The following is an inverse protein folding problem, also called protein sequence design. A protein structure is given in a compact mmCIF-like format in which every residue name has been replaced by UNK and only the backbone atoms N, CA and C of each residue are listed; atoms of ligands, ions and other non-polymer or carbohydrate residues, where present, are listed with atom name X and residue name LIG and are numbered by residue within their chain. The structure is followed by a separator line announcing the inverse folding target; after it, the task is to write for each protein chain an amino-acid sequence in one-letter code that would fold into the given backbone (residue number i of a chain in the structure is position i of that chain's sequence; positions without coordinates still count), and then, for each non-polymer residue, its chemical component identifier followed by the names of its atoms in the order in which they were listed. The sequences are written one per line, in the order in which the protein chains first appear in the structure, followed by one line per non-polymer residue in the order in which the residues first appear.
data_IF_761289984660
#
_entry.id   IF_761289984660
#
_cell.length_a   1.000
_cell.length_b   1.000
_cell.length_c   1.000
_cell.angle_alpha   90.00
_cell.angle_beta   90.00
_cell.angle_gamma   90.00
#
_symmetry.space_group_name_H-M   'P 1'
#
loop_
_entity.id
_entity.type
_entity.pdbx_description
1 polymer ?
#
# COMPACT_ATOMS: atom_id res chain seq x y z
N UNK A 1 -5.63 -2.80 -14.58
CA UNK A 1 -6.45 -1.78 -14.75
C UNK A 1 -5.42 -0.79 -15.63
N UNK A 2 -6.55 -0.66 -17.04
CA UNK A 2 -5.32 0.16 -17.93
C UNK A 2 -5.70 1.64 -18.25
N UNK A 3 -6.64 2.38 -17.73
CA UNK A 3 -6.50 3.47 -17.16
C UNK A 3 -5.86 4.49 -17.03
N UNK A 4 -5.11 5.34 -18.06
CA UNK A 4 -3.77 6.23 -17.37
C UNK A 4 -4.17 7.37 -16.81
N UNK A 5 -5.79 7.41 -16.91
CA UNK A 5 -5.93 8.86 -16.00
C UNK A 5 -6.60 8.07 -14.55
N UNK A 6 -5.44 8.68 -13.38
CA UNK A 6 -5.97 8.39 -12.19
C UNK A 6 -6.97 8.89 -11.52
N UNK A 7 -7.73 9.94 -11.83
CA UNK A 7 -9.01 10.29 -11.10
C UNK A 7 -10.58 9.08 -11.90
N UNK A 8 -9.97 8.92 -12.85
CA UNK A 8 -11.08 7.69 -13.85
C UNK A 8 -10.80 6.68 -13.00
N UNK A 9 -9.14 6.00 -13.21
CA UNK A 9 -9.15 5.00 -12.50
C UNK A 9 -9.48 4.56 -10.66
N UNK A 10 -9.60 5.33 -10.02
CA UNK A 10 -10.40 5.87 -8.65
C UNK A 10 -11.65 5.77 -8.73
N UNK A 11 -12.60 6.37 -9.80
CA UNK A 11 -14.07 6.30 -10.20
C UNK A 11 -14.46 4.57 -10.39
N UNK A 12 -13.74 4.44 -11.39
CA UNK A 12 -13.85 3.37 -11.67
C UNK A 12 -13.35 1.88 -10.52
N UNK A 13 -12.58 2.00 -9.72
CA UNK A 13 -12.51 1.20 -8.58
C UNK A 13 -13.44 1.22 -7.53
N UNK A 14 -14.22 2.56 -7.28
CA UNK A 14 -15.44 2.59 -6.07
C UNK A 14 -16.55 2.14 -7.12
N UNK A 15 -16.85 1.99 -8.21
CA UNK A 15 -17.34 1.61 -8.88
C UNK A 15 -17.70 -0.18 -9.02
N UNK A 16 -16.49 -0.74 -9.09
CA UNK A 16 -16.08 -1.85 -9.23
C UNK A 16 -16.00 -2.69 -7.36
N UNK A 17 -15.92 -1.50 -6.39
CA UNK A 17 -16.25 -1.98 -5.32
C UNK A 17 -18.14 -2.22 -4.86
N UNK A 18 -18.47 -1.30 -5.06
CA UNK A 18 -19.85 -0.91 -4.87
C UNK A 18 -20.40 -2.65 -5.90
N UNK A 19 -20.30 -2.76 -7.06
CA UNK A 19 -20.78 -3.75 -7.73
C UNK A 19 -19.92 -5.19 -7.01
N UNK A 20 -18.61 -5.24 -6.36
CA UNK A 20 -18.42 -6.78 -6.16
C UNK A 20 -19.34 -6.67 -4.48
N UNK A 21 -19.30 -5.89 -3.90
CA UNK A 21 -20.44 -5.74 -2.63
C UNK A 21 -21.95 -6.12 -2.51
N UNK A 22 -22.25 -6.25 -4.03
CA UNK A 22 -24.09 -6.65 -4.38
C UNK A 22 -23.67 -7.98 -4.79
N UNK A 23 -22.63 -8.07 -5.93
CA UNK A 23 -22.25 -9.68 -5.95
C UNK A 23 -22.19 -10.50 -4.40
N UNK A 24 -21.36 -10.17 -3.54
CA UNK A 24 -20.98 -10.93 -2.32
C UNK A 24 -22.27 -10.75 -1.61
N UNK A 25 -23.54 -10.14 -1.44
CA UNK A 25 -24.79 -10.02 -0.92
C UNK A 25 -25.70 -11.00 -1.62
N UNK A 26 -25.36 -11.60 -2.65
CA UNK A 26 -26.12 -12.06 -3.58
C UNK A 26 -27.17 -11.20 -4.37
N UNK A 27 -26.99 -10.00 -4.75
CA UNK A 27 -27.68 -9.00 -5.18
C UNK A 27 -28.30 -9.10 -6.62
N UNK A 28 -27.16 -10.23 -6.85
CA UNK A 28 -26.66 -9.49 -9.09
C UNK A 28 -28.37 -11.10 -9.37
N UNK A 29 -29.18 -10.61 -9.37
CA UNK A 29 -30.53 -11.14 -10.49
C UNK A 29 -30.49 -10.67 -11.54
N UNK A 30 -29.99 -10.70 -12.20
CA UNK A 30 -30.11 -10.41 -13.97
C UNK A 30 -29.31 -9.61 -14.48
N UNK A 31 -28.95 -8.74 -15.24
CA UNK A 31 -28.08 -7.59 -15.95
C UNK A 31 -26.88 -7.13 -15.07
N UNK A 32 -26.91 -7.38 -13.81
CA UNK A 32 -25.63 -7.03 -12.85
C UNK A 32 -24.62 -8.17 -12.47
N UNK A 33 -24.96 -9.02 -13.34
CA UNK A 33 -23.56 -10.05 -13.52
C UNK A 33 -22.97 -9.43 -14.72
N UNK A 34 -22.54 -8.30 -14.99
CA UNK A 34 -21.60 -7.32 -15.96
C UNK A 34 -21.22 -6.53 -14.89
N UNK A 35 -20.03 -6.75 -14.15
CA UNK A 35 -19.37 -5.64 -13.86
C UNK A 35 -18.99 -4.25 -14.53
N UNK A 36 -18.23 -3.21 -13.62
CA UNK A 36 -17.84 -1.95 -14.82
C UNK A 36 -17.22 -2.78 -16.16
N UNK A 37 -18.28 -2.29 -17.18
CA UNK A 37 -17.34 -2.58 -19.12
C UNK A 37 -16.53 -1.45 -19.01
N UNK A 38 -15.00 -2.01 -18.39
CA UNK A 38 -13.76 -0.91 -19.21
C UNK A 38 -12.85 -1.28 -19.61
N UNK A 39 -12.84 -3.34 -19.85
CA UNK A 39 -12.55 -3.66 -21.07
C UNK A 39 -12.39 -4.50 -22.24
N UNK A 40 -11.88 -4.59 -23.39
CA UNK A 40 -12.69 -5.41 -23.81
C UNK A 40 -12.25 -7.26 -23.13
N UNK A 41 -13.39 -7.89 -23.42
CA UNK A 41 -13.15 -9.40 -23.40
C UNK A 41 -11.70 -9.93 -23.81
N UNK A 42 -10.53 -9.49 -24.80
CA UNK A 42 -9.42 -9.86 -25.09
C UNK A 42 -8.64 -9.59 -24.10
N UNK A 43 -9.04 -8.67 -23.07
CA UNK A 43 -7.73 -7.78 -22.04
C UNK A 43 -8.06 -7.95 -21.02
N UNK A 44 -9.18 -9.22 -20.38
CA UNK A 44 -9.28 -9.39 -19.12
C UNK A 44 -8.16 -10.52 -18.49
N UNK A 45 -7.32 -10.94 -19.37
CA UNK A 45 -6.47 -12.23 -18.39
C UNK A 45 -5.23 -11.28 -19.11
N UNK A 46 -4.98 -9.92 -19.44
CA UNK A 46 -3.57 -9.55 -19.59
C UNK A 46 -3.25 -8.62 -18.46
N UNK A 47 -2.12 -9.15 -17.75
CA UNK A 47 -1.26 -8.28 -16.89
C UNK A 47 -1.12 -7.72 -17.25
N UNK A 48 -0.86 -6.29 -16.37
CA UNK A 48 -0.61 -4.59 -16.81
C UNK A 48 0.77 -4.73 -16.62
N UNK A 49 1.78 -5.01 -16.84
CA UNK A 49 3.22 -4.67 -16.49
C UNK A 49 3.75 -3.47 -16.38
N UNK A 50 3.09 -2.49 -16.72
CA UNK A 50 3.70 -0.85 -17.03
C UNK A 50 2.20 0.31 -16.88
N UNK A 51 1.46 0.26 -15.49
CA UNK A 51 0.37 1.21 -15.64
C UNK A 51 1.19 2.95 -15.91
N UNK A 52 0.13 3.33 -16.74
CA UNK A 52 1.10 3.97 -17.63
C UNK A 52 0.33 5.41 -16.26
N UNK A 53 0.80 6.64 -16.60
CA UNK A 53 0.73 8.30 -16.15
C UNK A 53 1.19 8.92 -17.26
N UNK A 54 -0.42 9.59 -17.83
CA UNK A 54 -0.54 10.66 -18.54
C UNK A 54 0.24 11.71 -18.21
N UNK A 55 -0.13 12.22 -16.96
CA UNK A 55 0.13 13.90 -16.82
C UNK A 55 1.13 14.05 -15.57
N UNK A 56 1.87 12.52 -15.16
CA UNK A 56 3.19 13.05 -14.49
C UNK A 56 3.92 12.66 -15.00
N UNK A 57 5.29 13.94 -15.06
CA UNK A 57 6.47 13.47 -15.49
C UNK A 57 6.99 12.96 -14.30
N UNK A 58 7.77 11.53 -14.65
CA UNK A 58 8.33 10.26 -14.01
C UNK A 58 9.63 11.18 -13.94
N UNK A 59 10.61 11.06 -12.97
CA UNK A 59 11.80 11.16 -12.93
C UNK A 59 12.40 10.33 -12.08
N UNK A 60 13.98 9.87 -11.71
CA UNK A 60 14.02 8.65 -11.01
C UNK A 60 14.40 9.02 -9.34
N UNK A 61 13.60 8.12 -8.69
CA UNK A 61 13.56 8.22 -7.21
C UNK A 61 15.11 8.72 -6.62
N UNK A 62 14.79 9.49 -5.98
CA UNK A 62 15.75 10.33 -5.18
C UNK A 62 16.33 11.91 -5.95
N UNK A 63 15.94 12.25 -7.09
CA UNK A 63 15.84 13.04 -7.77
C UNK A 63 14.89 14.56 -7.73
N UNK A 64 13.86 13.89 -7.21
CA UNK A 64 12.50 14.80 -7.12
C UNK A 64 12.80 15.88 -6.32
N UNK A 65 12.58 17.06 -6.16
CA UNK A 65 12.52 18.31 -5.42
C UNK A 65 11.95 17.82 -3.72
N UNK A 66 12.72 18.51 -2.75
CA UNK A 66 12.50 18.23 -1.24
C UNK A 66 11.19 18.90 -0.73
N UNK A 67 10.27 17.97 -0.53
CA UNK A 67 9.01 18.41 0.19
C UNK A 67 8.85 19.58 0.63
N UNK A 68 9.95 19.82 1.32
CA UNK A 68 10.00 21.08 2.66
C UNK A 68 9.25 20.69 4.05
N UNK A 69 8.62 21.85 5.08
CA UNK A 69 8.15 21.30 5.76
C UNK A 69 7.12 22.06 6.56
N UNK A 70 5.65 22.10 5.01
CA UNK A 70 4.68 22.46 4.95
C UNK A 70 4.58 24.30 5.50
N UNK A 71 5.54 24.44 5.39
CA UNK A 71 5.16 26.37 6.16
C UNK A 71 4.85 27.27 5.10
N UNK A 72 5.11 26.64 3.92
CA UNK A 72 4.79 27.69 2.59
C UNK A 72 3.31 26.54 1.75
N UNK A 73 2.99 27.60 0.35
CA UNK A 73 1.75 26.84 -0.03
C UNK A 73 2.53 25.88 -0.99
N UNK A 74 3.91 26.12 -1.47
CA UNK A 74 4.79 25.24 -2.29
C UNK A 74 4.82 24.25 -1.64
N UNK A 75 5.45 24.12 -0.23
CA UNK A 75 5.63 23.01 0.37
C UNK A 75 4.35 22.19 0.62
N UNK A 76 3.25 22.61 0.65
CA UNK A 76 2.15 21.84 1.11
C UNK A 76 1.62 21.77 -0.33
N UNK A 77 1.47 22.35 -0.74
CA UNK A 77 1.00 21.60 -2.52
C UNK A 77 1.93 20.21 -3.06
N UNK A 78 3.42 20.33 -2.49
CA UNK A 78 4.29 18.69 -2.76
C UNK A 78 4.24 18.09 -1.96
N UNK A 79 3.74 18.25 -0.59
CA UNK A 79 3.13 17.24 0.28
C UNK A 79 2.08 16.37 -0.40
N UNK A 80 1.12 17.10 -0.58
CA UNK A 80 -0.06 16.62 -1.08
C UNK A 80 0.08 15.60 -2.29
N UNK A 81 0.70 16.40 -3.35
CA UNK A 81 1.00 16.21 -4.66
C UNK A 81 1.51 14.35 -4.42
N UNK A 82 2.62 14.71 -3.51
CA UNK A 82 3.91 13.35 -3.20
C UNK A 82 3.01 12.50 -2.29
N UNK A 83 1.79 12.67 -1.50
CA UNK A 83 0.99 11.63 -1.03
C UNK A 83 -0.09 11.04 -2.17
N UNK A 84 -0.60 11.89 -2.78
CA UNK A 84 -1.63 11.74 -3.79
C UNK A 84 -0.69 10.80 -5.35
N UNK A 85 -0.22 10.98 -5.58
CA UNK A 85 1.14 9.82 -5.82
C UNK A 85 1.54 8.58 -5.24
N UNK A 86 1.57 8.66 -4.39
CA UNK A 86 1.65 7.43 -3.65
C UNK A 86 0.47 6.81 -3.82
N UNK A 87 -0.84 6.99 -3.32
CA UNK A 87 -2.28 6.40 -3.23
C UNK A 87 -2.65 5.98 -4.97
N UNK A 88 -2.13 6.85 -5.99
CA UNK A 88 -2.51 6.73 -7.29
C UNK A 88 -1.93 5.32 -7.42
N UNK A 89 -0.60 4.72 -7.03
CA UNK A 89 0.18 3.67 -7.01
C UNK A 89 -0.43 2.78 -6.58
N UNK A 90 -0.35 3.00 -5.35
CA UNK A 90 -1.30 2.14 -4.40
C UNK A 90 -2.90 1.10 -4.70
N UNK A 91 -3.52 2.02 -5.78
CA UNK A 91 -4.69 1.41 -6.53
C UNK A 91 -4.32 0.14 -7.60
N UNK A 92 -3.19 0.85 -7.92
CA UNK A 92 -2.28 -0.48 -8.90
C UNK A 92 -2.23 -1.50 -8.29
N UNK A 93 -1.13 -1.37 -7.37
CA UNK A 93 -0.73 -2.58 -6.16
C UNK A 93 -1.99 -3.29 -6.03
N UNK A 94 -2.90 -2.83 -5.56
CA UNK A 94 -3.89 -4.00 -5.17
C UNK A 94 -4.93 -4.26 -6.14
N UNK A 95 -5.06 -3.79 -7.05
CA UNK A 95 -5.50 -4.32 -8.54
C UNK A 95 -4.72 -5.58 -8.99
N UNK A 96 -3.44 -5.23 -9.12
CA UNK A 96 -1.64 -6.29 -9.86
C UNK A 96 -2.41 -7.06 -8.85
N UNK A 97 -2.72 -7.12 -7.26
CA UNK A 97 -2.08 -8.43 -6.62
C UNK A 97 -3.55 -9.39 -6.89
N UNK A 98 -4.58 -8.98 -6.90
CA UNK A 98 -5.93 -9.79 -7.48
C UNK A 98 -5.69 -10.44 -9.15
N UNK A 99 -5.52 -9.33 -9.79
CA UNK A 99 -5.41 -10.17 -10.97
C UNK A 99 -3.78 -10.77 -11.72
N UNK A 100 -2.84 -10.43 -10.54
CA UNK A 100 -1.55 -11.21 -10.94
C UNK A 100 -1.87 -12.77 -10.03
N UNK A 101 -2.20 -12.49 -9.12
CA UNK A 101 -1.64 -13.95 -8.40
C UNK A 101 -3.31 -14.36 -7.83
N UNK A 102 -4.46 -13.59 -7.55
CA UNK A 102 -5.51 -14.31 -7.46
C UNK A 102 -6.06 -15.68 -7.66
N UNK A 103 -6.41 -15.42 -8.53
CA UNK A 103 -6.67 -17.02 -9.89
C UNK A 103 -5.08 -17.45 -9.46
N UNK A 104 -4.12 -17.24 -10.04
CA UNK A 104 -3.14 -18.40 -10.18
C UNK A 104 -2.50 -19.29 -9.04
N UNK A 105 -2.79 -18.57 -7.89
CA UNK A 105 -2.08 -19.20 -6.41
C UNK A 105 -3.68 -19.42 -5.77
N UNK A 106 -4.89 -19.79 -6.54
CA UNK A 106 -5.77 -19.91 -5.78
C UNK A 106 -6.34 -19.62 -4.41
N UNK A 107 -6.39 -18.28 -4.58
CA UNK A 107 -6.87 -17.46 -3.21
C UNK A 107 -8.08 -17.19 -2.93
N UNK A 108 -8.53 -17.67 -1.40
CA UNK A 108 -10.14 -17.69 -1.14
C UNK A 108 -10.41 -16.24 -1.63
N UNK A 109 -12.35 -16.31 -1.46
CA UNK A 109 -12.61 -14.80 -1.82
C UNK A 109 -12.47 -14.01 -1.10
N UNK A 110 -12.19 -14.03 0.17
CA UNK A 110 -11.99 -12.97 1.42
C UNK A 110 -10.77 -12.34 0.88
N UNK A 111 -9.67 -13.21 0.49
CA UNK A 111 -8.37 -12.32 0.16
C UNK A 111 -8.91 -10.90 -1.21
N UNK A 112 -9.79 -11.85 -2.20
CA UNK A 112 -10.44 -10.24 -3.14
C UNK A 112 -11.67 -9.24 -2.33
N UNK A 113 -11.99 -10.06 -1.36
CA UNK A 113 -13.12 -9.00 -0.62
C UNK A 113 -12.13 -7.55 0.00
N UNK A 114 -10.86 -8.09 0.91
CA UNK A 114 -9.70 -7.28 1.57
C UNK A 114 -9.39 -6.16 -0.19
N UNK A 115 -8.89 -7.04 -0.89
CA UNK A 115 -7.98 -6.00 -2.06
C UNK A 115 -9.17 -5.24 -2.48
N UNK A 116 -10.19 -5.44 -3.11
CA UNK A 116 -11.14 -4.63 -3.93
C UNK A 116 -11.17 -3.33 -2.71
N UNK A 117 -11.52 -3.77 -1.35
CA UNK A 117 -11.81 -2.56 -0.57
C UNK A 117 -10.50 -1.60 -0.70
N UNK A 118 -9.08 -2.20 -0.63
CA UNK A 118 -7.98 -1.90 -0.24
C UNK A 118 -7.98 -0.80 -1.91
N UNK A 119 -7.74 -0.86 -2.80
CA UNK A 119 -8.04 -0.02 -3.79
C UNK A 119 -9.08 0.87 -3.80
N UNK A 120 -10.21 0.29 -3.34
CA UNK A 120 -11.29 1.77 -2.96
C UNK A 120 -11.13 2.59 -2.23
N UNK A 121 -10.66 2.63 -0.96
CA UNK A 121 -9.69 3.30 0.09
C UNK A 121 -8.52 3.91 -0.97
N UNK A 122 -7.58 3.69 -1.54
CA UNK A 122 -6.76 4.64 -2.03
C UNK A 122 -7.42 4.83 -3.36
N UNK A 123 -8.57 4.93 -3.97
CA UNK A 123 -8.84 5.46 -4.81
C UNK A 123 -9.43 7.26 -3.83
N UNK A 124 -10.17 6.59 -3.02
CA UNK A 124 -11.02 7.64 -2.15
C UNK A 124 -9.55 8.39 -1.99
N UNK A 125 -8.91 8.13 -0.92
CA UNK A 125 -7.91 8.82 -0.52
C UNK A 125 -6.97 9.47 -1.87
N UNK A 126 -6.94 9.63 -2.94
CA UNK A 126 -5.77 9.80 -4.54
C UNK A 126 -7.02 11.22 -4.34
N UNK A 127 -8.68 11.05 -4.65
CA UNK A 127 -9.72 12.00 -5.03
C UNK A 127 -9.68 13.04 -3.97
N UNK A 128 -9.29 12.73 -2.29
CA UNK A 128 -9.67 13.33 -1.43
C UNK A 128 -8.33 14.44 -1.58
N UNK A 129 -7.14 14.17 -1.96
CA UNK A 129 -5.87 14.50 -2.06
C UNK A 129 -5.73 15.74 -3.03
N UNK A 130 -6.39 15.04 -4.19
CA UNK A 130 -6.42 15.78 -5.69
C UNK A 130 -7.37 17.05 -5.06
N UNK A 131 -8.39 17.17 -4.41
CA UNK A 131 -9.16 18.07 -4.00
C UNK A 131 -8.56 18.72 -3.42
N UNK A 132 -7.85 18.60 -2.36
CA UNK A 132 -7.10 19.48 -1.58
C UNK A 132 -5.71 20.26 -2.16
N UNK A 133 -5.15 19.75 -3.47
CA UNK A 133 -4.28 19.87 -4.20
C UNK A 133 -5.20 21.27 -4.87
N UNK A 134 -6.34 21.10 -5.56
CA UNK A 134 -7.33 22.15 -6.26
C UNK A 134 -7.47 23.14 -5.24
N UNK A 135 -8.11 23.00 -4.34
CA UNK A 135 -7.92 24.22 -3.11
C UNK A 135 -6.70 25.34 -2.90
N UNK A 136 -5.47 24.80 -3.22
CA UNK A 136 -4.25 25.10 -3.15
C UNK A 136 -3.87 26.44 -4.51
N UNK A 137 -5.23 25.78 -5.60
CA UNK A 137 -4.63 26.31 -7.08
C UNK A 137 -3.91 25.35 -7.68
N UNK A 138 -3.43 23.96 -7.30
CA UNK A 138 -2.41 23.36 -7.79
C UNK A 138 -3.50 22.13 -8.07
N UNK A 139 -2.77 21.14 -8.76
CA UNK A 139 -3.52 20.21 -9.75
C UNK A 139 -2.52 18.79 -9.20
N UNK A 140 -3.07 17.48 -8.89
CA UNK A 140 -2.41 16.32 -9.56
C UNK A 140 -1.74 16.20 -10.55
N UNK A 141 -0.32 15.75 -11.27
CA UNK A 141 0.56 16.19 -12.37
C UNK A 141 0.98 17.24 -12.17
N UNK A 142 1.09 18.16 -11.52
CA UNK A 142 1.67 19.78 -11.45
C UNK A 142 3.29 19.79 -11.42
N UNK A 143 3.50 18.53 -10.65
CA UNK A 143 5.13 18.17 -10.20
C UNK A 143 5.04 16.85 -10.32
N UNK A 144 6.81 16.60 -10.89
CA UNK A 144 7.47 15.44 -11.01
C UNK A 144 7.41 14.72 -9.67
N UNK A 145 7.09 13.16 -10.46
CA UNK A 145 7.31 12.26 -9.25
C UNK A 145 7.81 11.19 -9.62
N UNK A 146 8.51 10.26 -8.96
CA UNK A 146 8.91 8.60 -8.89
C UNK A 146 8.10 7.47 -8.54
N UNK A 147 8.33 6.98 -9.59
CA UNK A 147 7.28 5.14 -9.73
C UNK A 147 7.90 4.43 -8.61
N UNK A 148 8.82 4.62 -7.40
CA UNK A 148 9.83 3.51 -7.31
C UNK A 148 8.65 2.59 -6.53
N UNK A 149 7.24 2.78 -5.99
CA UNK A 149 6.58 1.39 -5.44
C UNK A 149 6.28 1.31 -6.39
N UNK A 150 6.37 1.43 -7.70
CA UNK A 150 5.87 1.06 -9.18
C UNK A 150 7.18 -0.67 -9.19
N UNK A 151 8.61 0.06 -9.33
CA UNK A 151 9.74 -0.34 -9.37
C UNK A 151 10.01 -1.42 -8.54
N UNK A 152 9.45 -1.26 -6.97
CA UNK A 152 9.54 -2.76 -6.38
C UNK A 152 8.58 -3.34 -6.80
N UNK A 153 7.07 -3.10 -7.06
CA UNK A 153 6.29 -4.03 -7.41
C UNK A 153 6.58 -4.95 -8.91
N UNK A 154 7.51 -4.70 -9.58
CA UNK A 154 8.16 -5.31 -10.70
C UNK A 154 9.01 -6.40 -9.80
N UNK A 155 10.36 -5.65 -8.97
CA UNK A 155 11.03 -7.22 -8.25
C UNK A 155 10.36 -8.19 -7.49
N UNK A 156 8.81 -7.71 -6.85
CA UNK A 156 7.49 -8.98 -6.56
C UNK A 156 7.22 -9.44 -7.61
N UNK A 157 7.44 -9.09 -8.66
CA UNK A 157 6.21 -9.77 -9.39
C UNK A 157 6.30 -11.06 -10.08
N UNK A 158 7.20 -11.98 -9.54
CA UNK A 158 7.06 -13.17 -9.26
C UNK A 158 6.36 -14.63 -8.07
N UNK A 159 6.33 -13.63 -7.08
CA UNK A 159 5.80 -14.01 -6.05
C UNK A 159 5.01 -13.08 -5.09
N UNK A 160 3.40 -14.40 -5.01
CA UNK A 160 2.60 -13.35 -4.35
C UNK A 160 3.04 -13.03 -2.61
N UNK A 161 3.90 -13.73 -1.99
CA UNK A 161 4.07 -13.72 -0.49
C UNK A 161 5.39 -12.62 -0.85
N UNK A 162 6.45 -12.33 -1.81
CA UNK A 162 7.35 -11.10 -1.42
C UNK A 162 6.11 -9.78 -2.09
N UNK A 163 5.61 -9.91 -2.32
CA UNK A 163 4.48 -8.63 -2.96
C UNK A 163 3.60 -8.53 -1.69
N UNK A 164 3.26 -9.35 -1.13
CA UNK A 164 2.77 -8.91 0.30
C UNK A 164 4.06 -8.79 1.47
N UNK A 165 5.03 -9.19 1.80
CA UNK A 165 5.61 -8.89 2.23
C UNK A 165 6.36 -7.41 2.55
N UNK A 166 6.57 -6.77 0.57
CA UNK A 166 7.01 -5.81 0.56
C UNK A 166 6.20 -4.47 0.42
N UNK A 167 5.25 -4.56 -0.48
CA UNK A 167 4.23 -3.58 -0.68
C UNK A 167 3.39 -3.61 0.41
N UNK A 168 2.57 -5.06 0.11
CA UNK A 168 1.33 -5.00 1.41
C UNK A 168 1.83 -5.29 3.13
N UNK A 169 2.87 -4.55 3.15
CA UNK A 169 3.33 -4.90 4.70
C UNK A 169 4.39 -3.75 4.88
N UNK A 170 5.73 -3.69 4.22
CA UNK A 170 6.70 -2.92 4.61
C UNK A 170 6.12 -1.55 4.52
N UNK A 171 5.76 -1.22 2.98
CA UNK A 171 5.37 0.05 2.51
C UNK A 171 4.11 0.52 3.22
N UNK A 172 2.98 -0.10 3.51
CA UNK A 172 1.96 0.58 4.14
C UNK A 172 2.90 0.37 5.59
N UNK A 173 3.40 -0.21 6.36
CA UNK A 173 4.17 0.17 7.65
C UNK A 173 4.89 1.52 7.74
N UNK A 174 5.85 1.84 6.78
CA UNK A 174 5.99 2.86 6.30
C UNK A 174 4.78 4.18 6.43
N UNK A 175 4.07 4.45 5.94
CA UNK A 175 2.80 5.04 5.89
C UNK A 175 2.51 5.31 7.31
N UNK A 176 2.43 4.27 8.35
CA UNK A 176 1.71 4.53 9.55
C UNK A 176 3.33 5.41 10.52
N UNK A 177 4.46 5.26 10.32
CA UNK A 177 5.18 5.90 10.58
C UNK A 177 5.50 7.15 10.47
N UNK A 178 5.13 7.72 9.19
CA UNK A 178 5.26 8.93 8.04
C UNK A 178 4.08 9.76 8.50
N UNK A 179 2.99 9.11 8.49
CA UNK A 179 2.16 9.82 8.50
C UNK A 179 1.39 10.83 9.99
N UNK A 180 1.82 10.40 11.57
CA UNK A 180 1.89 11.46 12.39
C UNK A 180 2.85 12.74 12.10
N UNK A 181 3.99 12.53 11.80
CA UNK A 181 4.78 13.48 11.24
C UNK A 181 4.53 14.50 10.23
N UNK A 182 3.69 13.87 9.05
CA UNK A 182 2.93 15.16 7.94
C UNK A 182 1.71 15.50 8.89
N UNK A 183 1.13 15.16 9.47
CA UNK A 183 -0.40 15.57 10.15
C UNK A 183 0.59 16.23 10.71
N UNK A 184 1.16 16.61 12.03
CA UNK A 184 1.44 17.20 12.41
C UNK A 184 2.32 18.87 11.90
N UNK A 185 3.51 18.02 11.36
CA UNK A 185 3.54 19.26 9.95
C UNK A 185 2.29 20.08 9.39
N UNK A 186 1.63 19.95 8.91
CA UNK A 186 0.41 20.39 8.43
C UNK A 186 -0.25 21.35 9.55
N UNK A 187 -0.63 20.59 10.85
CA UNK A 187 -1.24 21.51 11.87
C UNK A 187 -0.15 22.59 12.53
N UNK A 188 0.41 22.29 12.52
CA UNK A 188 1.62 23.55 13.05
C UNK A 188 1.88 24.34 12.21
N UNK A 189 1.70 24.46 10.88
CA UNK A 189 1.84 25.86 9.53
C UNK A 189 0.85 26.21 9.73
N UNK A 190 -1.33 25.62 10.49
CA UNK A 190 -2.52 26.10 10.36
C UNK A 190 -2.89 25.81 9.24
N UNK A 191 -2.88 24.28 9.07
CA UNK A 191 -3.68 23.79 7.74
C UNK A 191 -4.11 22.68 8.01
N UNK A 192 -5.25 22.65 9.01
CA UNK A 192 -5.95 21.89 9.72
C UNK A 192 -6.75 20.98 8.61
N UNK A 193 -7.40 21.58 7.80
CA UNK A 193 -8.13 20.56 6.75
C UNK A 193 -7.14 19.76 5.92
N UNK A 194 -6.05 20.20 5.73
CA UNK A 194 -5.18 18.39 5.61
C UNK A 194 -4.32 17.98 6.17
N UNK A 195 -4.31 18.66 7.88
CA UNK A 195 -4.50 17.48 8.97
C UNK A 195 -4.99 16.77 9.13
N UNK A 196 -6.36 16.83 9.34
CA UNK A 196 -7.50 16.37 9.54
C UNK A 196 -8.14 15.29 8.69
N UNK A 197 -8.08 16.11 7.50
CA UNK A 197 -8.17 14.49 6.42
C UNK A 197 -7.08 13.07 6.53
N UNK A 198 -5.66 13.55 6.54
CA UNK A 198 -4.92 13.01 7.00
C UNK A 198 -4.93 11.66 8.23
N UNK A 199 -5.55 12.63 9.20
CA UNK A 199 -5.64 11.68 10.68
C UNK A 199 -6.95 11.00 10.80
N UNK A 200 -8.46 11.24 10.05
CA UNK A 200 -9.60 10.90 10.77
C UNK A 200 -9.35 10.04 9.36
N UNK A 201 -9.24 10.34 7.87
CA UNK A 201 -9.42 9.30 6.70
C UNK A 201 -7.95 8.26 6.36
N UNK A 202 -7.48 8.60 6.41
CA UNK A 202 -5.76 8.30 5.39
C UNK A 202 -5.37 7.23 6.72
N UNK A 203 -4.70 8.08 7.51
CA UNK A 203 -4.44 7.11 8.49
C UNK A 203 -4.86 5.82 9.50
N UNK A 204 -6.28 5.98 9.37
CA UNK A 204 -6.67 4.96 10.59
C UNK A 204 -6.69 3.62 9.18
N UNK A 205 -7.05 3.61 7.95
CA UNK A 205 -6.96 2.90 6.73
C UNK A 205 -5.62 2.23 6.47
N UNK A 206 -4.96 2.94 6.52
CA UNK A 206 -3.34 2.45 6.87
C UNK A 206 -3.26 1.51 7.66
N UNK A 207 -3.83 1.43 9.09
CA UNK A 207 -3.81 0.60 9.72
C UNK A 207 -4.75 -1.28 9.53
N UNK A 208 -5.83 -0.87 8.32
CA UNK A 208 -6.28 -2.19 8.19
C UNK A 208 -5.46 -2.73 6.77
N UNK A 209 -4.76 -1.91 6.04
CA UNK A 209 -4.03 -2.14 4.77
C UNK A 209 -2.85 -2.82 4.99
N UNK A 210 -2.02 -2.49 5.80
CA UNK A 210 -1.00 -3.18 6.57
C UNK A 210 -1.64 -4.75 7.17
N UNK A 211 -2.40 -4.69 8.31
CA UNK A 211 -3.12 -5.84 8.54
C UNK A 211 -3.31 -6.80 7.19
N UNK A 212 -3.61 -6.54 6.45
CA UNK A 212 -4.20 -7.19 5.38
C UNK A 212 -3.01 -8.13 4.99
N UNK A 213 -2.13 -7.48 4.25
CA UNK A 213 -0.54 -7.53 4.03
C UNK A 213 0.10 -8.48 4.72
N UNK A 214 -0.33 -8.09 5.67
CA UNK A 214 0.26 -9.46 6.90
C UNK A 214 -0.84 -11.08 6.79
N UNK A 215 -1.84 -10.55 7.07
CA UNK A 215 -2.89 -11.83 7.12
C UNK A 215 -2.96 -13.02 6.42
N UNK A 216 -2.41 -11.74 5.00
CA UNK A 216 -2.57 -12.65 4.06
C UNK A 216 -1.30 -13.44 3.61
N UNK A 217 -0.18 -12.86 4.18
CA UNK A 217 1.64 -13.36 3.81
C UNK A 217 1.31 -14.52 5.07
N UNK A 218 0.95 -14.54 6.11
CA UNK A 218 0.72 -15.61 7.22
C UNK A 218 -0.45 -16.94 6.72
N UNK A 219 -1.40 -16.34 6.04
CA UNK A 219 -2.19 -17.73 5.21
C UNK A 219 -1.23 -18.36 4.42
N UNK A 220 -0.54 -17.58 3.43
CA UNK A 220 0.30 -18.30 2.67
C UNK A 220 0.96 -19.73 2.85
N UNK A 221 1.91 -18.75 4.12
CA UNK A 221 3.01 -19.76 4.35
C UNK A 221 2.10 -20.66 5.50
N UNK A 222 1.28 -20.92 6.56
CA UNK A 222 0.04 -21.50 6.36
C UNK A 222 -0.78 -22.93 5.63
N UNK A 223 -0.89 -22.14 4.77
CA UNK A 223 -1.60 -22.89 3.62
C UNK A 223 -0.27 -23.73 2.76
N UNK A 224 0.82 -23.23 2.14
CA UNK A 224 1.86 -23.68 1.40
C UNK A 224 3.07 -24.27 2.40
N UNK A 225 3.35 -23.81 3.80
CA UNK A 225 4.35 -24.92 4.49
C UNK A 225 3.63 -26.22 4.37
N UNK A 226 4.70 -26.89 4.29
CA UNK A 226 4.89 -28.35 4.44
C UNK A 226 4.70 -28.82 5.72
N UNK A 227 3.46 -28.89 6.57
CA UNK A 227 3.12 -29.80 7.59
C UNK A 227 3.99 -29.64 8.60
N UNK A 228 5.31 -28.91 9.07
CA UNK A 228 6.21 -29.36 10.06
C UNK A 228 5.65 -28.79 11.24
N UNK A 229 4.92 -27.62 11.08
CA UNK A 229 4.11 -27.16 12.38
C UNK A 229 2.76 -27.23 12.39
N UNK A 230 1.97 -28.26 11.59
CA UNK A 230 0.74 -28.18 11.71
C UNK A 230 -0.06 -28.29 13.23
N UNK A 231 0.61 -28.65 13.95
CA UNK A 231 0.10 -28.96 15.61
C UNK A 231 0.62 -27.65 16.37
N UNK A 232 1.10 -26.26 15.94
CA UNK A 232 1.06 -25.43 16.85
C UNK A 232 0.21 -24.31 16.01
N UNK A 233 -0.99 -24.29 15.65
CA UNK A 233 -2.03 -23.64 15.30
C UNK A 233 -3.17 -24.17 16.01
N UNK A 234 -3.33 -24.85 16.92
CA UNK A 234 -4.48 -24.53 17.57
C UNK A 234 -4.35 -23.25 17.98
N UNK A 235 -5.90 -22.89 17.70
CA UNK A 235 -6.81 -21.28 18.05
C UNK A 235 -5.85 -21.14 19.83
N UNK A 236 -5.03 -20.77 20.17
CA UNK A 236 -3.99 -20.29 21.05
C UNK A 236 -3.67 -18.05 20.73
N UNK A 237 -3.98 -17.79 21.48
CA UNK A 237 -3.54 -16.32 21.55
C UNK A 237 -1.48 -16.59 21.74
N UNK A 238 -1.19 -17.24 20.96
CA UNK A 238 0.06 -17.16 21.09
C UNK A 238 1.03 -16.35 20.32
N UNK A 239 1.53 -15.41 21.29
CA UNK A 239 2.96 -14.34 20.88
C UNK A 239 3.93 -14.83 20.28
N UNK A 240 3.75 -14.40 18.97
CA UNK A 240 4.66 -14.65 17.76
C UNK A 240 6.23 -14.05 18.15
N UNK A 241 6.94 -15.11 17.92
CA UNK A 241 8.57 -15.12 18.45
C UNK A 241 9.53 -14.55 16.94
N UNK A 242 10.36 -14.13 17.44
CA UNK A 242 11.23 -14.43 16.24
C UNK A 242 12.03 -15.23 15.71
N UNK A 243 11.84 -16.42 16.06
CA UNK A 243 12.12 -17.93 16.09
C UNK A 243 10.63 -18.55 15.46
N UNK A 244 9.48 -17.65 15.07
CA UNK A 244 8.42 -18.43 14.21
C UNK A 244 9.21 -18.33 12.69
N UNK A 245 8.77 -19.89 12.07
CA UNK A 245 8.46 -20.23 11.03
C UNK A 245 8.52 -19.25 10.32
N UNK A 246 6.75 -18.25 10.33
CA UNK A 246 6.20 -17.20 9.59
C UNK A 246 6.97 -16.10 9.14
N UNK A 247 7.73 -15.41 10.73
CA UNK A 247 8.43 -14.61 10.96
C UNK A 247 9.67 -14.52 10.04
N UNK A 248 10.28 -15.99 10.44
CA UNK A 248 11.63 -15.85 9.72
C UNK A 248 11.49 -15.67 8.05
N UNK A 249 10.18 -16.44 7.32
CA UNK A 249 9.90 -16.70 6.09
C UNK A 249 9.76 -15.11 5.55
N UNK A 250 9.14 -14.41 6.29
CA UNK A 250 9.06 -12.59 6.25
C UNK A 250 10.00 -12.08 5.82
N UNK A 251 10.81 -12.20 7.09
CA UNK A 251 12.75 -11.73 6.87
C UNK A 251 13.33 -11.69 5.95
N UNK A 252 13.26 -13.61 5.39
CA UNK A 252 13.97 -13.56 4.00
C UNK A 252 13.30 -13.08 3.10
N UNK A 253 12.02 -13.07 2.85
CA UNK A 253 11.51 -12.38 2.03
C UNK A 253 11.65 -10.91 1.71
N UNK A 254 11.70 -10.05 2.72
CA UNK A 254 12.18 -8.48 3.25
C UNK A 254 13.78 -8.71 3.04
N UNK A 255 14.59 -8.87 3.48
CA UNK A 255 16.01 -8.99 2.93
C UNK A 255 16.24 -9.65 1.32
N UNK A 256 15.65 -10.20 0.40
CA UNK A 256 15.63 -10.97 -0.75
C UNK A 256 15.22 -9.47 -1.51
N UNK A 257 13.99 -9.20 -1.16
CA UNK A 257 13.08 -8.10 -2.53
C UNK A 257 12.81 -6.90 -2.26
N UNK A 258 13.25 -6.07 -0.49
CA UNK A 258 13.45 -4.86 -0.42
C UNK A 258 14.44 -4.17 -0.45
N UNK A 259 14.78 -3.38 -1.26
CA UNK A 259 16.29 -2.66 -1.14
C UNK A 259 16.43 -2.05 -0.21
N UNK A 260 16.99 -2.05 0.45
CA UNK A 260 17.92 -1.39 1.69
C UNK A 260 17.54 -1.98 2.84
N UNK A 261 17.24 -1.19 4.41
CA UNK A 261 16.95 -1.44 5.32
C UNK A 261 15.83 -0.71 6.17
N UNK A 262 15.29 -1.48 7.28
CA UNK A 262 14.06 -0.40 7.66
C UNK A 262 14.59 0.58 8.48
N UNK A 263 14.17 1.81 8.16
CA UNK A 263 14.87 2.85 9.30
C UNK A 263 13.49 3.63 10.43
N UNK A 264 13.70 3.43 11.62
CA UNK A 264 13.52 4.30 12.80
C UNK A 264 13.08 5.78 12.46
N UNK A 265 12.42 6.46 13.02
CA UNK A 265 11.68 5.71 13.88
C UNK A 265 10.30 5.00 13.51
N UNK A 266 9.70 3.72 14.22
CA UNK A 266 8.82 3.25 14.46
C UNK A 266 7.62 3.70 15.14
N UNK A 267 6.26 3.63 14.38
CA UNK A 267 5.14 3.99 15.48
C UNK A 267 4.86 2.69 15.67
N UNK A 268 5.51 2.18 16.97
CA UNK A 268 5.16 0.71 17.71
C UNK A 268 3.56 0.41 17.89
N UNK A 269 2.70 1.59 18.18
CA UNK A 269 1.48 1.31 18.24
C UNK A 269 0.48 1.50 17.35
N UNK A 270 0.52 1.97 16.34
CA UNK A 270 -0.06 1.92 14.79
C UNK A 270 0.34 0.09 14.11
N UNK A 271 1.68 0.55 14.23
CA UNK A 271 2.25 -0.74 13.79
C UNK A 271 1.13 -2.48 14.49
N UNK A 272 1.56 -2.31 16.00
CA UNK A 272 1.09 -3.17 16.60
C UNK A 272 -0.74 -3.16 16.35
N UNK A 273 -1.33 -2.26 15.92
CA UNK A 273 -3.14 -2.28 15.75
C UNK A 273 -3.21 -3.05 14.49
N UNK A 274 -2.18 -2.82 13.59
CA UNK A 274 -1.84 -3.89 12.09
C UNK A 274 -1.84 -5.22 12.32
N UNK A 275 -1.20 -5.61 13.76
CA UNK A 275 -0.91 -7.21 14.36
C UNK A 275 0.93 -7.16 13.82
N UNK A 276 1.76 -6.02 12.82
CA UNK A 276 2.81 -5.53 13.02
C UNK A 276 3.84 -5.53 14.05
N UNK A 277 4.31 -6.55 15.09
CA UNK A 277 4.67 -6.38 16.27
C UNK A 277 6.06 -6.24 16.11
N UNK A 278 6.59 -5.76 17.18
CA UNK A 278 8.12 -5.12 16.92
C UNK A 278 8.71 -6.81 15.99
N UNK A 279 9.23 -8.14 16.63
CA UNK A 279 9.55 -9.05 15.91
C UNK A 279 9.26 -9.21 14.24
N UNK A 280 8.19 -8.69 14.29
CA UNK A 280 8.12 -8.64 12.27
C UNK A 280 9.18 -7.50 11.56
N UNK A 281 10.02 -6.22 12.24
CA UNK A 281 10.33 -5.34 11.58
C UNK A 281 12.08 -5.10 12.18
N UNK A 282 11.88 -5.11 13.69
CA UNK A 282 12.93 -4.35 14.23
C UNK A 282 14.34 -5.65 13.79
N UNK A 283 14.62 -7.04 13.79
CA UNK A 283 15.34 -7.28 12.68
C UNK A 283 15.76 -6.80 11.48
N UNK A 284 14.97 -6.68 10.82
CA UNK A 284 15.52 -5.55 9.48
C UNK A 284 15.86 -4.32 9.66
N UNK A 285 15.86 -3.72 10.20
CA UNK A 285 16.82 -2.62 11.09
C UNK A 285 18.06 -2.46 10.71
N UNK A 286 19.04 -1.42 9.69
CA UNK A 286 20.51 -1.72 9.85
C UNK A 286 21.30 -1.36 10.58
N UNK A 287 21.67 -2.44 11.44
CA UNK A 287 22.89 -2.41 12.51
C UNK A 287 24.01 -1.24 12.15
N UNK A 288 23.79 -0.29 12.82
CA UNK A 288 25.13 0.49 12.02
C UNK A 288 26.11 -0.23 12.59
N UNK A 289 27.33 -0.08 11.63
CA UNK A 289 28.58 -0.83 11.73
C UNK A 289 29.33 -0.30 12.68
N UNK A 290 29.88 -0.88 14.05
CA UNK A 290 30.91 -0.22 14.75
C UNK A 290 31.98 0.08 14.44
N UNK A 291 31.91 1.66 13.82
CA UNK A 291 33.04 2.44 13.39
C UNK A 291 32.66 3.26 12.90
N UNK A 292 31.36 3.36 12.53
CA UNK A 292 30.81 5.16 11.77
C UNK A 292 30.52 6.13 12.92
N UNK A 293 30.87 6.42 14.03
CA UNK A 293 31.21 7.17 15.13
C UNK A 293 32.49 8.09 15.04
N UNK A 294 33.10 8.38 13.41
CA UNK A 294 33.67 9.42 13.41
C UNK A 294 33.08 10.55 12.04
N UNK A 295 32.99 11.32 12.46
CA UNK A 295 33.11 13.06 12.38
C UNK A 295 31.91 13.60 12.26
N UNK A 296 31.53 14.40 13.54
CA UNK A 296 30.55 15.81 13.65
C UNK A 296 31.92 16.73 13.65
#
# INVERSE_FOLDING_TARGET
MLEPKCAEKARLTAETRDWWRRVRRGETAGDATKGPQTAREDDLDAVVEDPRREIVVTTEPGKTKRLGKGGTVESRVAILHSLAHIESWAIDLAWDAIQRFGQARAMPVEFYDDFVELAADEGRHFDLLSKRLVEYGSAYGALEAHDGLWQTARETSESLEARLAVEHAVHEARGLDVLPQTIGKFRRNGDEASATLLEEVVYPEEITHCAAGLRWFKYLHARDGDGVDAHSTSGGDGEETETSSVVQAFHAMVRKHFAGALKPPFNAEARAKAGFTPVWYEPLVEKKREGDEKDI
#
